data_IF_410078282169
#
_entry.id   IF_410078282169
#
_cell.length_a   1.000
_cell.length_b   1.000
_cell.length_c   1.000
_cell.angle_alpha   90.00
_cell.angle_beta   90.00
_cell.angle_gamma   90.00
#
_symmetry.space_group_name_H-M   'P 1'
#
loop_
_entity.id
_entity.type
_entity.pdbx_description
1 polymer ?
#
# COMPACT_ATOMS: atom_id res chain seq x y z
N UNK A 1 -18.67 -15.51 -32.84
CA UNK A 1 -19.92 -15.78 -31.42
C UNK A 1 -18.62 -16.27 -30.56
N UNK A 2 -18.81 -15.56 -29.28
CA UNK A 2 -17.99 -15.82 -28.23
C UNK A 2 -17.88 -17.14 -27.95
N UNK A 3 -16.76 -17.45 -27.61
CA UNK A 3 -15.93 -18.88 -27.16
C UNK A 3 -16.77 -19.21 -25.95
N UNK A 4 -17.09 -18.23 -25.00
CA UNK A 4 -17.84 -18.63 -24.02
C UNK A 4 -19.30 -18.61 -24.17
N UNK A 5 -20.56 -19.35 -23.58
CA UNK A 5 -21.64 -19.30 -23.48
C UNK A 5 -22.35 -18.09 -22.67
N UNK A 6 -23.36 -17.60 -23.36
CA UNK A 6 -24.04 -16.04 -23.15
C UNK A 6 -24.16 -16.12 -21.45
N UNK A 7 -24.46 -17.29 -20.65
CA UNK A 7 -24.91 -17.48 -19.62
C UNK A 7 -23.47 -17.46 -18.46
N UNK A 8 -22.55 -17.83 -19.00
CA UNK A 8 -21.24 -17.69 -18.23
C UNK A 8 -20.48 -16.05 -18.62
N UNK A 9 -21.24 -15.68 -20.00
CA UNK A 9 -20.83 -13.64 -20.25
C UNK A 9 -21.57 -13.17 -19.29
N UNK A 10 -22.90 -12.97 -19.06
CA UNK A 10 -23.94 -12.49 -18.35
C UNK A 10 -23.43 -12.57 -16.53
N UNK A 11 -22.50 -14.07 -16.15
CA UNK A 11 -22.16 -14.30 -14.91
C UNK A 11 -20.87 -13.55 -14.95
N UNK A 12 -19.92 -13.21 -15.73
CA UNK A 12 -19.02 -12.09 -15.77
C UNK A 12 -19.49 -10.59 -15.15
N UNK A 13 -20.44 -10.50 -16.51
CA UNK A 13 -20.82 -8.87 -16.13
C UNK A 13 -21.42 -8.60 -14.48
N UNK A 14 -22.07 -9.73 -14.45
CA UNK A 14 -23.04 -9.62 -13.06
C UNK A 14 -21.60 -9.05 -11.93
N UNK A 15 -21.06 -10.34 -11.72
CA UNK A 15 -19.31 -10.26 -10.96
C UNK A 15 -18.44 -9.00 -10.82
N UNK A 16 -18.80 -8.08 -11.99
CA UNK A 16 -18.30 -6.91 -12.22
C UNK A 16 -19.65 -6.03 -11.55
N UNK A 17 -20.47 -6.13 -11.87
CA UNK A 17 -21.62 -4.95 -10.75
C UNK A 17 -21.60 -4.84 -9.34
N UNK A 18 -20.80 -6.11 -8.95
CA UNK A 18 -20.86 -6.30 -7.74
C UNK A 18 -19.59 -6.13 -6.79
N UNK A 19 -19.94 -5.10 -6.11
CA UNK A 19 -18.85 -3.99 -5.34
C UNK A 19 -18.78 -2.65 -5.26
N UNK A 20 -17.67 -1.84 -5.24
CA UNK A 20 -17.67 -0.35 -5.52
C UNK A 20 -17.71 -0.01 -7.15
N UNK A 21 -17.90 -0.43 -7.88
CA UNK A 21 -17.86 -0.26 -9.14
C UNK A 21 -18.66 -0.81 -9.88
N UNK A 22 -19.06 -0.47 -11.19
CA UNK A 22 -19.88 -1.12 -12.17
C UNK A 22 -19.52 -1.53 -13.49
N UNK A 23 -20.42 -2.93 -14.06
CA UNK A 23 -19.80 -3.35 -15.28
C UNK A 23 -19.60 -1.94 -16.48
N UNK A 24 -19.92 -0.84 -16.29
CA UNK A 24 -19.19 0.27 -17.23
C UNK A 24 -18.37 0.75 -17.10
N UNK A 25 -17.73 0.56 -15.69
CA UNK A 25 -16.07 1.06 -15.78
C UNK A 25 -15.29 0.33 -16.21
N UNK A 26 -15.50 -0.85 -16.60
CA UNK A 26 -15.20 -2.03 -17.39
C UNK A 26 -14.87 -2.00 -18.93
N UNK A 27 -13.87 -2.00 -20.06
CA UNK A 27 -14.11 -2.70 -21.38
C UNK A 27 -13.64 -4.30 -20.99
N UNK A 28 -14.91 -4.81 -21.67
CA UNK A 28 -15.05 -6.17 -21.39
C UNK A 28 -15.06 -7.17 -22.27
N UNK A 29 -14.29 -7.49 -23.25
CA UNK A 29 -13.53 -7.78 -24.67
C UNK A 29 -14.13 -10.03 -24.34
N UNK A 30 -14.91 -10.98 -25.38
CA UNK A 30 -15.16 -11.79 -25.50
C UNK A 30 -14.62 -12.34 -27.39
N UNK A 31 -13.18 -12.26 -27.23
CA UNK A 31 -12.69 -13.08 -28.22
C UNK A 31 -13.62 -14.34 -28.81
N UNK A 32 -13.77 -14.44 -30.31
CA UNK A 32 -14.21 -15.60 -31.25
C UNK A 32 -12.63 -16.35 -31.32
N UNK A 33 -13.08 -17.60 -31.06
CA UNK A 33 -11.98 -18.94 -31.40
C UNK A 33 -10.64 -18.14 -31.26
N UNK A 34 -10.44 -18.15 -29.94
CA UNK A 34 -9.10 -17.38 -29.47
C UNK A 34 -8.64 -18.45 -28.38
N UNK A 35 -7.73 -18.79 -27.98
CA UNK A 35 -7.05 -19.42 -25.86
C UNK A 35 -7.83 -18.52 -25.21
N UNK A 36 -7.94 -17.17 -25.45
CA UNK A 36 -8.46 -16.21 -24.78
C UNK A 36 -10.22 -16.28 -24.44
N UNK A 37 -10.37 -16.51 -23.36
CA UNK A 37 -12.35 -16.58 -23.38
C UNK A 37 -12.69 -15.39 -22.82
N UNK A 38 -11.86 -14.69 -21.83
CA UNK A 38 -12.60 -12.86 -21.64
C UNK A 38 -11.11 -12.31 -21.19
N UNK A 39 -11.39 -10.73 -21.48
CA UNK A 39 -10.27 -9.88 -21.29
C UNK A 39 -11.08 -8.84 -20.93
N UNK A 40 -11.10 -8.48 -19.47
CA UNK A 40 -11.61 -7.08 -19.27
C UNK A 40 -10.61 -6.24 -18.61
N UNK A 41 -10.73 -4.91 -19.24
CA UNK A 41 -9.90 -3.91 -18.66
C UNK A 41 -11.01 -3.14 -17.83
N UNK A 42 -9.95 -2.38 -16.51
CA UNK A 42 -10.52 -1.23 -16.08
C UNK A 42 -10.76 0.53 -16.92
N UNK A 43 -11.66 0.98 -17.05
CA UNK A 43 -11.33 2.06 -18.26
C UNK A 43 -10.43 2.97 -17.76
N UNK A 44 -10.86 3.47 -16.40
CA UNK A 44 -10.04 4.87 -16.04
C UNK A 44 -8.69 4.29 -15.52
N UNK A 45 -8.04 3.40 -15.51
CA UNK A 45 -6.92 2.89 -15.54
C UNK A 45 -6.45 1.34 -15.84
N UNK A 46 -6.15 1.42 -17.53
CA UNK A 46 -6.09 0.39 -18.42
C UNK A 46 -4.91 -0.47 -17.97
N UNK A 47 -3.86 -0.04 -16.97
CA UNK A 47 -2.92 -0.93 -16.73
C UNK A 47 -3.66 -2.33 -15.62
N UNK A 48 -4.93 -1.96 -15.53
CA UNK A 48 -5.45 -3.02 -14.53
C UNK A 48 -6.25 -3.90 -15.50
N UNK A 49 -5.73 -5.05 -15.78
CA UNK A 49 -6.72 -6.13 -16.90
C UNK A 49 -6.77 -7.34 -15.74
N UNK A 50 -7.79 -8.26 -16.23
CA UNK A 50 -7.78 -9.58 -15.92
C UNK A 50 -7.93 -10.34 -17.45
N UNK A 51 -7.51 -11.57 -17.49
CA UNK A 51 -7.80 -12.08 -18.67
C UNK A 51 -7.77 -13.53 -18.24
N UNK A 52 -8.62 -14.49 -18.76
CA UNK A 52 -9.59 -15.53 -18.62
C UNK A 52 -8.96 -16.14 -20.27
N UNK A 53 -8.11 -17.38 -20.24
CA UNK A 53 -7.61 -17.97 -20.85
C UNK A 53 -7.78 -19.52 -20.85
N UNK A 54 -7.60 -20.32 -21.50
CA UNK A 54 -7.41 -22.24 -21.63
C UNK A 54 -5.69 -21.91 -22.10
N UNK A 55 -4.95 -23.16 -21.27
CA UNK A 55 -3.45 -23.40 -21.64
C UNK A 55 -3.32 -24.49 -21.04
N UNK A 56 -1.91 -24.65 -21.19
CA UNK A 56 -1.68 -26.66 -20.77
C UNK A 56 -0.75 -26.38 -19.75
N UNK A 57 -1.26 -27.57 -18.57
CA UNK A 57 -0.43 -27.78 -17.21
C UNK A 57 0.78 -27.60 -17.42
N UNK A 58 1.98 -26.61 -16.87
CA UNK A 58 3.18 -26.57 -17.00
C UNK A 58 3.45 -25.25 -18.32
N UNK A 59 2.75 -24.82 -18.51
CA UNK A 59 2.80 -23.01 -18.81
C UNK A 59 2.72 -22.91 -20.07
N UNK A 60 4.03 -22.22 -20.68
CA UNK A 60 4.54 -22.19 -22.25
C UNK A 60 5.13 -23.63 -22.35
N UNK A 61 6.03 -24.09 -21.73
CA UNK A 61 6.81 -25.55 -21.28
C UNK A 61 5.64 -26.71 -21.94
N UNK A 62 4.60 -26.83 -21.12
CA UNK A 62 3.52 -27.93 -21.54
C UNK A 62 2.76 -27.44 -22.71
N UNK A 63 2.96 -26.08 -22.87
CA UNK A 63 2.30 -26.09 -24.37
C UNK A 63 2.78 -26.70 -25.66
N UNK A 64 4.12 -26.48 -25.38
CA UNK A 64 4.99 -26.74 -26.65
C UNK A 64 5.35 -28.16 -26.43
N UNK A 65 5.41 -28.78 -25.18
CA UNK A 65 5.21 -30.27 -25.27
C UNK A 65 4.30 -30.75 -25.58
N UNK A 66 2.87 -30.60 -25.06
CA UNK A 66 1.61 -31.16 -25.69
C UNK A 66 1.10 -30.60 -27.35
N UNK A 67 2.20 -29.37 -28.26
CA UNK A 67 1.95 -29.74 -29.70
C UNK A 67 2.95 -30.76 -30.37
N UNK A 68 4.04 -30.67 -29.70
CA UNK A 68 5.41 -32.02 -30.10
C UNK A 68 4.23 -33.25 -29.85
N UNK A 69 3.50 -33.86 -28.57
CA UNK A 69 2.81 -34.72 -28.90
C UNK A 69 3.88 -35.68 -27.49
N UNK A 70 4.24 -35.00 -26.77
CA UNK A 70 4.97 -34.96 -25.44
C UNK A 70 4.69 -35.07 -24.02
N UNK A 71 4.86 -36.11 -23.44
CA UNK A 71 3.79 -35.70 -22.04
C UNK A 71 2.78 -35.35 -21.65
N UNK A 72 2.03 -35.20 -20.30
CA UNK A 72 1.42 -35.20 -19.93
C UNK A 72 0.07 -34.51 -19.89
N UNK A 73 0.26 -33.20 -21.29
CA UNK A 73 -0.03 -31.76 -20.52
C UNK A 73 -1.63 -31.89 -20.73
N UNK A 74 -2.08 -31.85 -20.05
CA UNK A 74 -3.60 -31.36 -19.58
C UNK A 74 -3.92 -30.05 -20.07
N UNK A 75 -5.20 -29.62 -20.38
CA UNK A 75 -6.23 -28.08 -20.60
C UNK A 75 -6.55 -28.10 -19.84
N UNK A 76 -5.86 -26.37 -19.38
CA UNK A 76 -6.45 -26.19 -18.04
C UNK A 76 -6.66 -24.72 -17.89
N UNK A 77 -7.76 -23.78 -17.40
CA UNK A 77 -8.30 -23.02 -17.36
C UNK A 77 -7.22 -21.67 -16.19
N UNK A 78 -6.84 -20.57 -16.68
CA UNK A 78 -6.08 -19.76 -15.87
C UNK A 78 -6.43 -18.52 -16.11
N UNK A 79 -6.25 -17.81 -14.87
CA UNK A 79 -6.63 -16.73 -15.12
C UNK A 79 -5.40 -15.90 -14.70
N UNK A 80 -5.04 -14.55 -15.31
CA UNK A 80 -3.90 -13.83 -14.98
C UNK A 80 -4.37 -12.02 -14.64
N UNK A 81 -4.12 -11.50 -13.66
CA UNK A 81 -4.98 -11.04 -12.78
C UNK A 81 -3.66 -9.41 -12.22
N UNK A 82 -4.13 -8.67 -12.83
CA UNK A 82 -3.40 -7.45 -12.56
C UNK A 82 -4.58 -6.06 -11.99
N UNK A 83 -4.39 -5.69 -10.59
CA UNK A 83 -3.18 -6.13 -9.92
C UNK A 83 -3.90 -7.75 -9.34
N UNK A 84 -2.91 -8.43 -9.05
CA UNK A 84 -2.97 -9.89 -8.34
C UNK A 84 -3.69 -9.37 -7.13
N UNK A 85 -4.04 -10.70 -5.82
CA UNK A 85 -4.16 -10.59 -4.70
C UNK A 85 -3.14 -9.83 -3.87
N UNK A 86 -1.55 -10.55 -4.38
CA UNK A 86 -0.51 -10.11 -3.02
C UNK A 86 0.83 -9.64 -4.16
N UNK A 87 0.92 -9.77 -5.75
CA UNK A 87 1.49 -9.34 -6.53
C UNK A 87 0.99 -8.57 -7.28
N UNK A 88 1.76 -7.63 -8.51
CA UNK A 88 1.04 -6.70 -9.27
C UNK A 88 0.75 -7.82 -10.89
N UNK A 89 1.07 -8.47 -10.42
CA UNK A 89 0.78 -9.05 -11.77
C UNK A 89 0.58 -11.00 -11.24
N UNK A 90 -0.45 -11.19 -11.16
CA UNK A 90 -0.55 -12.78 -10.53
C UNK A 90 -1.31 -13.95 -11.75
N UNK A 91 -0.30 -14.99 -11.06
CA UNK A 91 -1.30 -16.09 -12.63
C UNK A 91 -1.77 -17.64 -11.92
N UNK A 92 -2.74 -18.02 -11.97
CA UNK A 92 -3.49 -18.64 -11.38
C UNK A 92 -4.37 -20.00 -12.34
N UNK A 93 -4.31 -21.05 -11.89
CA UNK A 93 -4.95 -22.21 -12.68
C UNK A 93 -6.24 -22.74 -11.85
N UNK A 94 -7.08 -23.12 -12.77
CA UNK A 94 -8.65 -23.49 -12.22
C UNK A 94 -9.28 -24.98 -12.75
N UNK A 95 -9.74 -25.59 -11.60
CA UNK A 95 -10.08 -26.99 -12.14
C UNK A 95 -11.34 -26.70 -12.90
N UNK A 96 -12.01 -25.47 -13.20
CA UNK A 96 -13.18 -25.38 -13.87
C UNK A 96 -13.64 -23.79 -13.85
N UNK A 97 -14.67 -23.73 -14.96
CA UNK A 97 -14.99 -22.40 -15.08
C UNK A 97 -15.41 -21.34 -14.05
N UNK A 98 -16.30 -22.08 -13.30
CA UNK A 98 -17.15 -21.23 -12.24
C UNK A 98 -15.81 -20.90 -10.89
N UNK A 99 -15.25 -21.58 -11.15
CA UNK A 99 -14.03 -21.31 -9.81
C UNK A 99 -12.97 -20.32 -10.55
N UNK A 100 -12.69 -20.17 -12.12
CA UNK A 100 -11.92 -18.68 -12.49
C UNK A 100 -13.28 -17.68 -12.76
N UNK A 101 -14.05 -17.59 -12.65
CA UNK A 101 -15.04 -16.80 -13.16
C UNK A 101 -15.24 -15.58 -11.88
N UNK A 102 -15.36 -16.73 -10.24
CA UNK A 102 -15.54 -15.98 -9.00
C UNK A 102 -14.15 -14.96 -8.60
N UNK A 103 -12.92 -15.67 -8.94
CA UNK A 103 -12.11 -14.88 -9.16
C UNK A 103 -11.85 -13.49 -9.51
N UNK A 104 -13.09 -12.60 -10.27
CA UNK A 104 -13.12 -11.21 -10.64
C UNK A 104 -14.00 -10.77 -9.78
N UNK A 105 -14.60 -10.80 -8.72
CA UNK A 105 -14.97 -10.00 -7.72
C UNK A 105 -13.58 -9.79 -6.77
N UNK A 106 -12.79 -11.24 -6.63
CA UNK A 106 -11.49 -10.77 -5.26
C UNK A 106 -10.47 -9.92 -6.38
N UNK A 107 -10.24 -9.83 -7.90
CA UNK A 107 -9.81 -9.34 -8.53
C UNK A 107 -10.32 -7.66 -8.36
N UNK A 108 -11.31 -7.18 -8.61
CA UNK A 108 -12.01 -6.01 -8.40
C UNK A 108 -11.78 -5.28 -7.42
N UNK A 109 -11.68 -6.08 -6.25
CA UNK A 109 -11.51 -5.73 -5.03
C UNK A 109 -10.00 -5.63 -4.42
N UNK A 110 -9.10 -6.12 -5.15
CA UNK A 110 -7.60 -5.87 -5.45
C UNK A 110 -7.61 -5.14 -6.54
N UNK A 111 -8.08 -4.01 -7.10
CA UNK A 111 -8.36 -2.66 -7.64
C UNK A 111 -8.23 -1.78 -7.00
N UNK A 112 -9.33 -2.41 -5.92
CA UNK A 112 -10.12 -0.75 -4.90
C UNK A 112 -8.55 -0.95 -4.19
N UNK A 113 -7.71 -1.78 -3.76
CA UNK A 113 -7.19 -1.85 -2.62
C UNK A 113 -5.96 -1.47 -3.27
N UNK A 114 -5.27 -2.07 -4.40
CA UNK A 114 -4.36 -0.83 -5.01
C UNK A 114 -4.78 0.39 -5.10
N UNK A 115 -5.64 1.03 -5.45
CA UNK A 115 -5.93 2.20 -5.16
C UNK A 115 -6.29 3.02 -4.22
N UNK A 116 -6.57 2.42 -3.17
CA UNK A 116 -6.78 3.23 -1.83
C UNK A 116 -5.31 2.61 -1.67
N UNK A 117 -4.80 2.28 -1.89
CA UNK A 117 -3.08 1.93 -1.41
C UNK A 117 -1.81 2.48 -2.21
N UNK A 118 -2.50 3.12 -3.48
CA UNK A 118 -1.39 3.65 -4.56
C UNK A 118 -1.59 5.23 -4.20
N UNK A 119 -2.73 5.84 -3.31
CA UNK A 119 -2.49 6.47 -2.24
C UNK A 119 -1.63 6.68 -1.06
N UNK A 120 -1.41 5.41 -0.81
CA UNK A 120 -0.54 5.05 0.37
C UNK A 120 0.82 4.67 -0.29
N UNK A 121 0.98 4.55 -1.21
CA UNK A 121 2.35 4.49 -2.42
C UNK A 121 2.77 6.29 -2.43
N UNK A 122 2.36 6.62 -2.00
CA UNK A 122 2.49 8.08 -1.98
C UNK A 122 3.37 8.20 -0.25
N UNK A 123 3.76 7.12 0.07
CA UNK A 123 5.03 6.93 0.96
C UNK A 123 6.27 6.90 -0.27
N UNK A 124 5.96 6.79 -1.47
CA UNK A 124 7.36 7.30 -2.05
C UNK A 124 7.64 8.85 -2.14
N UNK A 125 6.87 9.75 -1.78
CA UNK A 125 6.79 11.18 -1.40
C UNK A 125 7.71 10.57 -0.20
N UNK A 126 8.97 10.16 0.24
CA UNK A 126 9.42 10.10 1.60
C UNK A 126 9.68 12.15 1.70
N UNK A 127 8.84 12.87 2.17
CA UNK A 127 8.81 14.22 2.51
C UNK A 127 10.65 14.50 2.53
N UNK A 128 11.03 15.29 1.68
CA UNK A 128 12.31 16.01 2.19
C UNK A 128 12.42 16.38 2.99
N UNK A 129 11.45 16.34 4.51
CA UNK A 129 11.87 16.83 5.42
C UNK A 129 12.04 14.91 6.06
N UNK A 130 11.34 13.92 5.82
CA UNK A 130 11.20 12.98 6.27
C UNK A 130 12.77 12.56 5.75
N UNK A 131 12.82 12.52 4.56
CA UNK A 131 14.54 12.05 3.69
C UNK A 131 15.65 13.15 4.60
N UNK A 132 15.60 14.01 4.49
CA UNK A 132 16.48 14.89 5.56
C UNK A 132 16.87 14.74 6.38
N UNK A 133 15.49 14.07 7.49
CA UNK A 133 15.79 13.41 9.03
C UNK A 133 16.40 12.52 8.53
N UNK A 134 16.00 11.50 7.87
CA UNK A 134 16.70 10.32 8.05
C UNK A 134 18.66 10.29 7.83
N UNK A 135 18.62 10.91 6.51
CA UNK A 135 19.66 11.72 6.36
C UNK A 135 20.87 11.94 7.49
N UNK A 136 20.46 12.70 7.76
CA UNK A 136 20.37 13.49 8.90
C UNK A 136 20.96 12.72 10.60
N UNK A 137 19.95 11.73 10.52
CA UNK A 137 20.20 10.86 11.82
C UNK A 137 21.90 9.86 11.55
N UNK A 138 21.83 9.56 10.25
CA UNK A 138 23.06 8.76 9.92
C UNK A 138 23.94 9.75 9.73
N UNK A 139 24.08 11.12 9.72
CA UNK A 139 25.14 11.82 9.69
C UNK A 139 25.92 12.53 11.13
N UNK A 140 24.40 12.48 11.73
CA UNK A 140 24.92 13.39 13.26
C UNK A 140 24.70 12.92 14.52
N UNK A 141 24.36 11.39 14.30
CA UNK A 141 24.35 10.65 15.50
C UNK A 141 25.48 10.09 16.15
N UNK A 142 26.27 10.66 17.29
CA UNK A 142 27.09 9.86 17.50
C UNK A 142 27.16 8.39 18.19
N UNK A 143 27.64 7.31 17.52
CA UNK A 143 27.74 6.13 18.24
C UNK A 143 26.20 5.81 18.01
N UNK A 144 25.37 5.05 17.25
CA UNK A 144 24.19 4.94 17.16
C UNK A 144 23.83 3.82 17.90
N UNK A 145 24.46 2.96 18.24
CA UNK A 145 24.89 1.33 19.21
C UNK A 145 24.62 1.57 20.36
N UNK A 146 24.75 3.19 21.13
CA UNK A 146 24.90 3.28 22.24
C UNK A 146 23.60 3.85 22.75
N UNK A 147 23.73 3.55 23.94
CA UNK A 147 21.60 4.05 24.91
C UNK A 147 22.12 5.73 25.00
N UNK A 148 21.58 6.34 25.12
CA UNK A 148 21.10 7.38 25.43
C UNK A 148 21.37 7.69 27.01
N UNK A 149 22.25 8.66 27.40
CA UNK A 149 22.59 9.00 28.79
C UNK A 149 21.63 9.91 29.32
N UNK A 150 21.81 9.71 30.64
CA UNK A 150 20.54 10.58 31.87
C UNK A 150 20.41 11.73 31.05
N UNK A 151 21.04 12.34 30.82
CA UNK A 151 21.52 13.92 30.62
C UNK A 151 20.78 14.11 29.06
N UNK A 152 20.87 13.50 28.02
CA UNK A 152 20.28 13.75 26.60
C UNK A 152 18.98 13.12 26.72
N UNK A 153 18.67 11.94 27.49
CA UNK A 153 17.50 11.63 27.63
C UNK A 153 16.63 12.67 28.02
N UNK A 154 17.05 13.48 29.22
CA UNK A 154 16.21 14.62 29.74
C UNK A 154 15.90 15.91 28.97
N UNK A 155 16.87 16.01 28.12
CA UNK A 155 17.22 17.01 27.12
C UNK A 155 16.20 16.42 26.14
N UNK A 156 16.00 15.13 25.57
CA UNK A 156 14.79 15.22 24.51
C UNK A 156 13.45 14.81 25.10
N UNK A 157 13.53 14.47 26.42
CA UNK A 157 11.86 14.79 27.23
C UNK A 157 11.63 16.18 27.37
N UNK A 158 12.35 17.19 27.55
CA UNK A 158 12.41 18.25 27.86
C UNK A 158 11.75 18.86 25.94
N UNK A 159 12.67 18.42 24.81
CA UNK A 159 12.07 19.08 23.26
C UNK A 159 10.60 18.58 23.37
N UNK A 160 10.48 17.37 23.61
CA UNK A 160 9.18 16.77 23.56
C UNK A 160 7.74 17.31 24.28
N UNK A 161 8.32 17.88 25.56
CA UNK A 161 7.40 18.71 26.60
C UNK A 161 6.88 19.48 25.63
N UNK A 162 7.86 20.45 25.36
CA UNK A 162 7.78 21.67 24.45
C UNK A 162 7.12 21.69 23.54
N UNK A 163 7.17 20.74 22.36
CA UNK A 163 6.51 19.93 20.47
C UNK A 163 4.88 19.63 22.08
N UNK A 164 4.71 19.44 22.76
CA UNK A 164 3.07 19.02 23.19
C UNK A 164 2.63 20.38 23.80
N UNK A 165 3.10 21.05 24.48
CA UNK A 165 2.53 22.71 24.70
C UNK A 165 1.91 22.87 23.67
N UNK A 166 3.12 23.45 22.65
CA UNK A 166 3.04 23.98 21.40
C UNK A 166 1.73 23.24 20.18
N UNK A 167 1.71 21.88 20.45
CA UNK A 167 0.68 21.23 19.53
C UNK A 167 -0.90 21.52 20.40
N UNK A 168 -1.14 21.72 21.77
CA UNK A 168 -2.33 22.30 22.52
C UNK A 168 -2.28 23.48 22.49
N UNK A 169 -1.09 24.81 21.84
CA UNK A 169 -1.36 26.00 21.81
C UNK A 169 -2.43 26.08 20.35
N UNK A 170 -2.17 25.42 19.61
CA UNK A 170 -2.53 25.19 18.13
C UNK A 170 -3.40 24.09 17.84
N UNK A 171 -3.97 23.51 18.62
CA UNK A 171 -5.32 23.22 18.92
C UNK A 171 -6.32 24.21 19.25
N UNK A 172 -5.84 25.20 19.77
CA UNK A 172 -6.68 26.32 19.60
C UNK A 172 -7.04 27.46 18.96
N UNK A 173 -6.23 27.22 18.05
CA UNK A 173 -5.86 27.89 16.87
C UNK A 173 -6.15 27.70 14.98
N UNK A 174 -6.14 26.17 15.38
CA UNK A 174 -5.71 25.71 14.11
C UNK A 174 -7.26 24.43 13.69
N UNK A 175 -8.25 24.65 14.56
CA UNK A 175 -9.49 23.73 14.73
C UNK A 175 -9.38 22.24 15.12
N UNK A 176 -8.06 21.55 15.15
CA UNK A 176 -7.89 20.29 15.43
C UNK A 176 -8.72 19.94 16.22
N UNK A 177 -9.52 18.56 16.01
CA UNK A 177 -10.21 17.74 16.51
C UNK A 177 -9.30 17.08 17.79
N UNK A 178 -10.07 16.95 19.26
CA UNK A 178 -9.87 16.21 20.28
C UNK A 178 -8.69 15.35 20.15
N UNK A 179 -9.71 14.15 18.80
CA UNK A 179 -8.93 13.04 18.80
C UNK A 179 -7.45 13.11 17.84
N UNK A 180 -7.75 14.13 17.54
CA UNK A 180 -6.71 14.34 16.70
C UNK A 180 -5.40 15.15 18.05
N UNK A 181 -5.32 15.57 18.63
CA UNK A 181 -4.68 15.97 19.81
C UNK A 181 -4.17 14.80 20.19
N UNK A 182 -5.13 14.01 21.13
CA UNK A 182 -5.08 12.36 21.51
C UNK A 182 -3.85 11.86 21.06
N UNK A 183 -3.77 11.74 19.51
CA UNK A 183 -2.85 10.67 18.49
C UNK A 183 -1.55 10.94 18.86
N UNK A 184 -1.08 12.52 18.79
CA UNK A 184 -0.26 13.37 18.73
C UNK A 184 0.24 12.77 20.38
N UNK A 185 -0.36 13.47 21.36
CA UNK A 185 0.10 13.33 22.62
C UNK A 185 0.34 11.73 22.89
N UNK A 186 -0.18 10.51 22.24
CA UNK A 186 0.17 9.22 22.79
C UNK A 186 1.60 9.22 21.75
N UNK A 187 1.56 9.84 20.63
CA UNK A 187 2.89 9.50 20.16
C UNK A 187 4.29 9.44 20.94
N UNK A 188 3.88 11.31 21.56
CA UNK A 188 4.68 12.40 22.64
C UNK A 188 5.44 10.67 23.71
N UNK A 189 4.19 10.70 24.25
CA UNK A 189 4.58 9.88 25.57
C UNK A 189 4.96 8.42 25.15
N UNK A 190 4.59 7.77 24.11
CA UNK A 190 5.51 6.55 23.59
C UNK A 190 7.01 6.32 23.70
N UNK A 191 7.11 7.76 22.43
CA UNK A 191 8.57 7.89 22.01
C UNK A 191 9.34 8.74 23.68
N UNK A 192 8.60 8.80 24.65
CA UNK A 192 9.36 9.13 25.70
C UNK A 192 9.39 8.04 27.06
N UNK A 193 8.78 6.73 26.30
CA UNK A 193 8.93 5.86 27.00
C UNK A 193 10.00 4.84 26.49
N UNK A 194 10.17 5.17 24.49
CA UNK A 194 11.04 4.20 24.16
C UNK A 194 12.46 4.47 24.06
N UNK A 195 12.75 5.74 24.86
CA UNK A 195 14.07 6.10 24.95
C UNK A 195 14.83 5.39 25.90
N UNK A 196 14.24 4.82 27.03
CA UNK A 196 15.17 3.85 27.93
C UNK A 196 15.47 2.54 27.25
N UNK A 197 14.66 2.31 26.36
CA UNK A 197 14.70 0.91 25.59
C UNK A 197 15.34 0.65 24.06
N UNK A 198 15.22 1.73 23.79
CA UNK A 198 16.13 1.48 22.39
C UNK A 198 17.47 2.43 22.87
N UNK A 199 18.47 1.88 21.93
CA UNK A 199 19.75 2.71 21.56
C UNK A 199 19.34 3.70 20.47
N UNK A 200 20.29 4.61 20.57
CA UNK A 200 19.90 6.15 19.73
C UNK A 200 19.56 5.91 18.38
N UNK A 201 20.22 5.34 17.61
CA UNK A 201 19.80 5.04 16.45
C UNK A 201 18.39 4.32 15.88
N UNK A 202 18.35 3.58 16.59
CA UNK A 202 17.24 2.35 16.50
C UNK A 202 15.95 3.74 16.62
N UNK A 203 16.21 4.32 17.53
CA UNK A 203 15.09 5.22 18.73
C UNK A 203 14.70 6.27 17.36
N UNK A 204 15.50 6.90 16.86
CA UNK A 204 15.66 8.28 16.03
C UNK A 204 14.99 7.21 14.46
N UNK A 205 15.11 6.57 13.98
CA UNK A 205 14.78 5.53 13.00
C UNK A 205 13.39 5.46 13.25
N UNK A 206 12.77 4.47 14.39
CA UNK A 206 11.62 4.32 14.63
C UNK A 206 10.61 4.92 15.34
N UNK A 207 10.63 5.28 17.10
CA UNK A 207 10.01 6.21 17.73
C UNK A 207 9.95 8.30 16.75
N UNK A 208 11.24 8.77 16.65
CA UNK A 208 11.50 9.59 16.05
C UNK A 208 10.88 10.13 14.53
N UNK A 209 10.80 8.85 13.71
CA UNK A 209 10.22 8.71 12.09
C UNK A 209 8.43 8.45 12.73
N UNK A 210 8.13 7.72 13.40
CA UNK A 210 6.35 7.47 13.75
C UNK A 210 6.14 9.06 14.14
N UNK A 211 7.22 9.85 15.25
CA UNK A 211 6.35 11.14 15.90
C UNK A 211 6.08 12.14 14.81
N UNK A 212 7.69 11.96 14.07
CA UNK A 212 7.18 13.16 12.65
C UNK A 212 5.97 12.35 11.98
N UNK A 213 5.89 11.11 11.69
CA UNK A 213 4.57 10.92 10.48
C UNK A 213 3.19 11.17 10.97
N UNK A 214 3.01 11.01 12.29
CA UNK A 214 1.80 11.05 12.73
C UNK A 214 1.37 12.62 13.06
N UNK A 215 2.52 13.25 13.16
CA UNK A 215 2.34 14.81 13.22
C UNK A 215 2.02 15.37 11.71
N UNK A 216 3.07 15.40 10.67
CA UNK A 216 2.63 15.38 9.20
C UNK A 216 1.39 15.06 9.18
N UNK A 217 0.57 14.24 9.17
CA UNK A 217 -0.75 13.71 9.14
C UNK A 217 -1.92 14.86 9.44
N UNK A 218 -1.30 15.22 10.81
CA UNK A 218 -2.44 16.40 11.44
C UNK A 218 -2.03 17.75 10.90
N UNK A 219 -1.05 18.06 11.05
CA UNK A 219 -0.48 19.37 11.42
C UNK A 219 -0.39 19.40 9.23
N UNK A 220 -1.32 19.79 8.54
CA UNK A 220 -1.22 19.88 7.10
C UNK A 220 -0.88 21.31 6.93
N UNK A 221 -1.39 21.80 7.48
CA UNK A 221 -1.33 23.68 7.42
C UNK A 221 -0.03 24.36 7.17
N UNK A 222 0.29 25.36 6.68
CA UNK A 222 1.45 26.04 6.76
C UNK A 222 2.22 25.87 7.64
N UNK A 223 1.42 26.64 9.03
CA UNK A 223 1.99 27.28 10.42
C UNK A 223 2.42 25.43 11.17
N UNK A 224 1.68 24.46 10.88
CA UNK A 224 2.14 23.27 10.89
C UNK A 224 3.11 22.76 10.63
N UNK A 225 3.88 22.89 9.26
CA UNK A 225 4.63 22.81 8.72
C UNK A 225 5.69 23.20 9.04
N UNK A 226 6.16 24.26 9.45
CA UNK A 226 6.70 25.30 9.84
C UNK A 226 7.51 24.83 11.32
N UNK A 227 6.09 24.14 12.21
CA UNK A 227 6.65 23.48 13.58
C UNK A 227 6.78 21.79 13.27
N UNK A 228 6.57 21.83 12.39
CA UNK A 228 7.20 19.89 12.02
C UNK A 228 8.42 20.15 11.92
N UNK A 229 9.20 21.37 10.69
CA UNK A 229 10.67 21.35 10.20
C UNK A 229 11.41 22.22 11.75
N UNK A 230 10.88 22.86 12.74
CA UNK A 230 11.56 23.51 13.89
C UNK A 230 12.06 21.63 14.33
N UNK A 231 10.62 20.89 14.60
CA UNK A 231 10.96 20.20 15.51
C UNK A 231 12.21 18.79 15.11
N UNK A 232 12.38 18.58 13.77
CA UNK A 232 13.04 17.95 13.23
C UNK A 232 14.13 18.48 13.17
N UNK A 233 14.68 19.57 13.05
CA UNK A 233 16.16 20.31 13.37
C UNK A 233 16.34 19.99 14.89
N UNK A 234 15.51 20.42 15.91
CA UNK A 234 15.50 20.40 17.33
C UNK A 234 16.00 19.07 18.13
N UNK A 235 15.51 18.10 17.17
CA UNK A 235 15.51 16.49 17.81
C UNK A 235 16.82 15.95 17.40
N UNK A 236 17.54 16.39 16.25
CA UNK A 236 19.06 16.06 15.43
C UNK A 236 20.10 17.22 16.25
N UNK A 237 19.83 18.43 17.12
CA UNK A 237 20.75 19.05 17.72
C UNK A 237 20.87 18.82 19.31
#
# INVERSE_FOLDING_TARGET
MSTLRNTVINQIIDYLEHGDFCAEDFDSQFPDDSTVLAQITFKALPKYTFVLDETYSGGSIGSALAVMGQGNAKKVIRTVEKPGTYKNLETRTHEDIDSAITRISAWVRSIRDDLINSRATLRSTIDELTESFQKSIDENIDDPESYFESHEEDAIKAKLDELHKRVSELEKKLDFTPEETKKIEKAIEKSKSDLKVYPKGVWYKTAGTKLLTVMKGILKSKEGREILADLAKKLLQ
#
